data_IF_176512612634
#
_entry.id   IF_176512612634
#
_cell.length_a   1.000
_cell.length_b   1.000
_cell.length_c   1.000
_cell.angle_alpha   90.00
_cell.angle_beta   90.00
_cell.angle_gamma   90.00
#
_symmetry.space_group_name_H-M   'P 1'
#
loop_
_entity.id
_entity.type
_entity.pdbx_description
1 polymer ?
#
# COMPACT_ATOMS: atom_id res chain seq x y z
N UNK A 1 10.87 -14.89 -19.09
CA UNK A 1 10.22 -14.11 -18.71
C UNK A 1 10.57 -13.49 -16.95
N UNK A 2 10.95 -12.58 -16.21
CA UNK A 2 11.18 -11.99 -15.25
C UNK A 2 9.93 -11.42 -14.76
N UNK A 3 9.45 -12.27 -13.78
CA UNK A 3 7.98 -12.33 -12.93
C UNK A 3 8.43 -10.82 -11.96
N UNK A 4 7.90 -9.67 -12.44
CA UNK A 4 7.92 -8.80 -11.84
C UNK A 4 6.92 -8.55 -10.31
N UNK A 5 7.41 -8.96 -9.64
CA UNK A 5 6.16 -8.97 -8.07
C UNK A 5 6.28 -7.70 -7.69
N UNK A 6 5.28 -7.17 -6.96
CA UNK A 6 5.00 -6.12 -6.63
C UNK A 6 4.32 -6.15 -4.86
N UNK A 7 4.86 -5.46 -4.04
CA UNK A 7 4.06 -5.87 -2.44
C UNK A 7 3.51 -4.75 -2.10
N UNK A 8 2.45 -4.50 -1.83
CA UNK A 8 1.65 -3.09 -0.75
C UNK A 8 1.23 -3.53 0.38
N UNK A 9 1.87 -3.10 1.01
CA UNK A 9 1.50 -2.82 2.54
C UNK A 9 0.85 -1.48 3.01
N UNK A 10 -0.83 -1.29 3.26
CA UNK A 10 -1.85 -0.72 3.82
C UNK A 10 -2.23 -0.76 5.09
N UNK A 11 -2.16 0.19 6.01
CA UNK A 11 -2.75 0.47 7.24
C UNK A 11 -2.12 -0.85 8.20
N UNK A 12 -2.32 -0.30 8.92
CA UNK A 12 -2.01 -1.37 10.09
C UNK A 12 -2.83 -2.69 11.00
N UNK A 13 -2.65 -3.37 11.21
CA UNK A 13 -3.62 -5.12 11.43
C UNK A 13 -4.74 -4.36 12.28
N UNK A 14 -5.88 -4.97 12.38
CA UNK A 14 -7.03 -4.85 13.11
C UNK A 14 -6.53 -4.84 14.51
N UNK A 15 -5.69 -5.67 14.87
CA UNK A 15 -5.54 -6.61 16.11
C UNK A 15 -3.67 -6.26 15.91
N UNK A 16 -3.23 -5.26 16.82
CA UNK A 16 -1.98 -5.56 16.66
C UNK A 16 -0.93 -6.61 17.05
N UNK A 17 -1.88 -7.09 17.88
CA UNK A 17 -0.64 -8.64 17.73
C UNK A 17 -0.67 -8.98 16.26
N UNK A 18 -1.58 -8.96 14.85
CA UNK A 18 -1.46 -9.42 13.99
C UNK A 18 -0.47 -8.23 13.14
N UNK A 19 0.15 -7.23 13.91
CA UNK A 19 1.15 -6.54 12.81
C UNK A 19 2.59 -7.24 13.20
N UNK A 20 3.03 -8.05 13.69
CA UNK A 20 4.37 -8.99 13.84
C UNK A 20 4.00 -9.68 12.51
N UNK A 21 2.77 -10.26 12.21
CA UNK A 21 2.60 -11.10 11.34
C UNK A 21 2.43 -10.89 9.98
N UNK A 22 2.02 -9.91 9.95
CA UNK A 22 1.81 -8.90 8.40
C UNK A 22 3.12 -7.98 8.59
N UNK A 23 3.95 -7.69 8.92
CA UNK A 23 5.20 -7.14 8.31
C UNK A 23 6.44 -8.33 7.96
N UNK A 24 6.21 -9.51 8.93
CA UNK A 24 6.98 -10.96 9.07
C UNK A 24 6.73 -11.23 7.51
N UNK A 25 5.43 -11.26 6.95
CA UNK A 25 5.11 -11.68 5.42
C UNK A 25 5.77 -10.67 4.51
N UNK A 26 5.09 -9.19 4.77
CA UNK A 26 5.65 -8.51 3.90
C UNK A 26 7.22 -8.89 3.61
N UNK A 27 7.80 -8.77 4.76
CA UNK A 27 9.33 -8.48 4.53
C UNK A 27 10.06 -10.01 3.87
N UNK A 28 9.51 -11.14 3.69
CA UNK A 28 9.10 -12.13 2.62
C UNK A 28 9.23 -12.21 1.43
N UNK A 29 8.21 -11.48 0.99
CA UNK A 29 7.50 -10.92 -0.43
C UNK A 29 8.61 -10.86 -1.52
N UNK A 30 9.11 -11.42 -2.32
CA UNK A 30 9.99 -10.86 -3.20
C UNK A 30 9.79 -9.84 -4.25
N UNK A 31 10.80 -9.26 -4.38
CA UNK A 31 10.58 -8.06 -5.79
C UNK A 31 9.87 -7.09 -4.94
N UNK A 32 9.73 -5.98 -5.55
CA UNK A 32 9.34 -4.54 -5.14
C UNK A 32 8.69 -4.15 -4.02
N UNK A 33 8.62 -3.49 -2.84
CA UNK A 33 7.67 -3.48 -1.66
C UNK A 33 7.71 -1.74 -1.83
N UNK A 34 6.17 -1.62 -0.98
CA UNK A 34 5.65 0.11 -1.30
C UNK A 34 4.83 -0.61 0.40
N UNK A 35 5.07 0.80 0.50
CA UNK A 35 4.23 1.10 2.40
C UNK A 35 3.53 2.47 2.36
N UNK A 36 1.87 2.23 2.12
CA UNK A 36 1.05 2.91 2.31
C UNK A 36 0.43 3.81 3.66
N UNK A 37 1.47 4.70 3.78
CA UNK A 37 0.53 5.71 5.05
C UNK A 37 1.75 5.92 6.10
N UNK A 38 1.93 6.76 6.78
CA UNK A 38 3.11 6.88 8.05
C UNK A 38 2.74 5.98 9.42
N UNK A 39 1.44 6.04 9.43
CA UNK A 39 0.81 4.63 10.65
C UNK A 39 1.57 3.29 10.28
N UNK A 40 1.81 2.58 8.84
CA UNK A 40 1.95 1.16 8.31
C UNK A 40 3.34 1.59 8.65
N UNK A 41 4.43 2.64 8.20
CA UNK A 41 5.46 2.77 7.73
C UNK A 41 6.31 2.76 9.52
N UNK A 42 5.36 3.65 10.51
CA UNK A 42 5.88 3.32 11.91
C UNK A 42 5.37 1.98 12.44
N UNK A 43 4.57 1.51 12.21
CA UNK A 43 3.93 -0.19 12.39
C UNK A 43 5.44 -1.48 11.98
N UNK A 44 5.74 -0.51 10.50
CA UNK A 44 7.06 -1.44 10.29
C UNK A 44 8.24 -1.14 11.04
N UNK A 45 8.37 0.22 11.17
CA UNK A 45 9.50 0.50 12.21
C UNK A 45 9.86 -0.08 13.59
N UNK A 46 8.57 -0.09 14.15
CA UNK A 46 8.07 -1.12 15.56
C UNK A 46 8.55 -2.24 15.59
N UNK A 47 8.32 -3.51 14.64
CA UNK A 47 8.44 -4.55 14.11
C UNK A 47 9.83 -5.34 14.11
N UNK A 48 10.48 -3.93 13.72
CA UNK A 48 11.89 -4.40 12.88
C UNK A 48 12.68 -4.55 13.96
N UNK A 49 13.75 -5.29 13.70
CA UNK A 49 15.00 -5.07 14.83
C UNK A 49 15.06 -3.71 15.48
N UNK A 50 16.06 -3.48 16.67
CA UNK A 50 16.26 -2.06 17.10
C UNK A 50 17.37 -1.93 16.50
N UNK A 51 18.45 -2.26 15.62
CA UNK A 51 19.54 -2.34 14.95
C UNK A 51 18.89 -1.77 13.05
N UNK A 52 17.50 -2.50 13.27
CA UNK A 52 17.24 -2.10 11.86
C UNK A 52 16.58 -0.64 11.54
N UNK A 53 16.62 0.04 10.73
CA UNK A 53 16.12 0.99 9.76
C UNK A 53 14.77 0.86 8.41
N UNK A 54 13.97 1.55 8.73
CA UNK A 54 12.62 1.47 7.85
C UNK A 54 13.76 1.44 6.19
N UNK A 55 14.83 2.14 5.83
CA UNK A 55 15.49 2.59 5.23
C UNK A 55 16.57 1.32 4.46
N UNK A 56 16.48 0.18 5.53
CA UNK A 56 17.65 -0.82 5.52
C UNK A 56 16.49 -2.16 4.90
N UNK A 57 15.00 -1.95 4.80
CA UNK A 57 14.42 -2.87 4.10
C UNK A 57 14.95 -3.18 2.70
N UNK A 58 15.04 -4.62 2.56
CA UNK A 58 15.11 -5.17 0.88
C UNK A 58 14.19 -5.15 0.25
N UNK A 59 14.77 -4.65 -0.98
CA UNK A 59 13.52 -3.84 -1.80
C UNK A 59 12.98 -2.78 -1.65
N UNK A 60 12.44 -1.87 -0.56
CA UNK A 60 11.67 -1.12 -0.51
C UNK A 60 11.68 -0.42 -1.28
N UNK A 61 11.08 0.17 -2.21
CA UNK A 61 10.96 1.19 -2.85
C UNK A 61 10.59 2.76 -2.69
N UNK A 62 9.37 3.01 -1.61
CA UNK A 62 8.45 4.06 -1.76
C UNK A 62 7.70 3.64 -0.18
N UNK A 63 7.52 4.75 0.46
CA UNK A 63 6.26 5.33 1.46
C UNK A 63 5.67 6.31 1.27
N UNK A 64 4.57 6.08 1.48
CA UNK A 64 3.63 6.93 1.17
C UNK A 64 2.68 7.61 1.97
N UNK A 65 1.92 8.96 1.62
CA UNK A 65 0.71 9.35 3.01
C UNK A 65 0.08 8.62 2.84
N UNK A 66 -0.34 7.48 2.31
CA UNK A 66 -1.15 6.81 1.97
C UNK A 66 -2.74 7.01 1.20
N UNK A 67 -3.61 7.75 2.15
CA UNK A 67 -4.86 7.52 1.64
C UNK A 67 -5.15 8.82 0.33
N UNK A 68 -3.81 10.35 0.43
CA UNK A 68 -4.05 10.88 -0.71
C UNK A 68 -3.58 10.52 -1.71
N UNK A 69 -2.30 9.71 -1.62
CA UNK A 69 -1.89 8.52 -3.05
C UNK A 69 -2.30 7.60 -3.49
N UNK A 70 -3.61 7.07 -2.54
CA UNK A 70 -3.90 5.95 -3.23
C UNK A 70 -4.90 6.32 -4.08
N UNK A 71 -5.95 7.63 -3.62
CA UNK A 71 -6.90 8.28 -4.62
C UNK A 71 -6.47 8.93 -5.63
N UNK A 72 -4.98 9.34 -5.66
CA UNK A 72 -4.47 10.19 -6.82
C UNK A 72 -4.15 9.27 -7.82
N UNK A 73 -3.97 7.53 -7.83
CA UNK A 73 -3.35 6.32 -8.09
C UNK A 73 -4.92 6.19 -8.69
N UNK A 74 -5.91 6.07 -8.32
CA UNK A 74 -7.05 5.52 -8.41
C UNK A 74 -7.11 6.77 -9.96
N UNK A 75 -7.39 7.61 -9.49
CA UNK A 75 -7.90 9.16 -10.82
C UNK A 75 -6.85 8.41 -11.80
N UNK A 76 -5.42 8.24 -11.58
CA UNK A 76 -4.86 7.68 -12.37
C UNK A 76 -5.14 6.52 -13.45
N UNK A 77 -5.81 5.76 -12.86
CA UNK A 77 -6.18 4.13 -13.61
C UNK A 77 -7.50 4.34 -14.34
N UNK A 78 -8.06 5.69 -13.97
CA UNK A 78 -9.71 6.13 -14.01
C UNK A 78 -9.65 6.63 -15.07
N UNK A 79 -9.10 8.02 -15.08
CA UNK A 79 -8.82 9.32 -16.12
C UNK A 79 -7.77 8.78 -16.86
N UNK A 80 -7.96 7.66 -17.83
CA UNK A 80 -7.09 7.20 -19.09
C UNK A 80 -6.88 8.04 -19.94
N UNK A 81 -6.25 9.38 -20.30
CA UNK A 81 -6.49 10.52 -20.71
C UNK A 81 -5.88 11.78 -20.49
N UNK A 82 -5.53 12.26 -19.33
CA UNK A 82 -4.88 13.82 -19.13
C UNK A 82 -3.44 13.24 -18.61
N UNK A 83 -2.52 13.53 -19.48
CA UNK A 83 -1.15 13.70 -18.52
C UNK A 83 -0.87 14.50 -17.88
N UNK A 84 -0.93 14.36 -16.11
CA UNK A 84 -0.76 15.67 -15.04
C UNK A 84 0.72 15.95 -15.35
N UNK A 85 0.94 17.49 -16.07
CA UNK A 85 2.26 17.91 -16.71
C UNK A 85 2.92 18.06 -15.43
N UNK A 86 3.33 17.61 -14.87
CA UNK A 86 5.28 17.34 -13.54
C UNK A 86 6.07 16.80 -14.21
N UNK A 87 6.79 17.45 -14.27
CA UNK A 87 8.84 17.02 -14.72
C UNK A 87 9.24 16.40 -13.06
N UNK A 88 8.48 16.59 -12.34
CA UNK A 88 8.82 15.63 -10.83
C UNK A 88 8.02 14.50 -10.78
N UNK A 89 8.29 13.17 -10.86
CA UNK A 89 7.64 12.08 -10.70
C UNK A 89 7.19 11.68 -9.10
N UNK A 90 5.86 12.02 -9.24
CA UNK A 90 4.97 11.97 -8.09
C UNK A 90 4.88 10.55 -6.97
N UNK A 91 4.66 10.54 -5.66
CA UNK A 91 4.39 9.38 -5.18
C UNK A 91 3.92 8.49 -6.10
N UNK A 92 2.25 9.37 -6.07
CA UNK A 92 0.95 8.68 -7.21
C UNK A 92 1.66 7.86 -8.29
N UNK A 93 2.41 8.74 -9.23
CA UNK A 93 3.26 8.17 -10.53
C UNK A 93 4.22 6.68 -10.12
N UNK A 94 4.59 6.92 -9.55
CA UNK A 94 6.00 6.07 -8.62
C UNK A 94 4.64 4.45 -8.84
N UNK A 95 3.86 5.01 -8.13
CA UNK A 95 3.09 3.93 -7.79
C UNK A 95 2.41 3.48 -8.65
N UNK A 96 1.76 3.89 -9.80
CA UNK A 96 0.66 4.01 -10.64
C UNK A 96 1.77 3.35 -11.81
N UNK A 97 3.20 3.63 -11.96
CA UNK A 97 4.65 2.93 -12.72
C UNK A 97 4.44 1.95 -12.53
N UNK A 98 5.04 1.36 -11.22
CA UNK A 98 4.93 0.48 -10.28
C UNK A 98 3.76 -0.86 -10.59
N UNK A 99 2.64 -0.54 -10.26
CA UNK A 99 1.84 -1.15 -10.44
C UNK A 99 1.36 -1.87 -12.18
N UNK A 100 1.78 -1.19 -12.89
CA UNK A 100 1.65 -1.01 -14.45
C UNK A 100 2.75 -2.15 -14.83
N UNK A 101 4.03 -2.14 -14.32
CA UNK A 101 4.75 -2.91 -14.47
C UNK A 101 5.15 -4.22 -13.96
N UNK A 102 3.74 -4.35 -13.30
CA UNK A 102 4.25 -5.88 -11.85
C UNK A 102 3.41 -6.48 -13.08
N UNK A 103 3.34 -7.96 -12.99
CA UNK A 103 2.50 -8.79 -13.07
C UNK A 103 2.39 -9.98 -12.12
N UNK A 104 2.77 -9.79 -10.92
CA UNK A 104 2.28 -10.41 -9.17
C UNK A 104 2.29 -9.21 -8.99
N UNK A 105 1.21 -8.98 -7.88
CA UNK A 105 1.30 -8.39 -7.60
C UNK A 105 0.13 -8.44 -5.64
N UNK A 106 0.48 -8.54 -4.33
CA UNK A 106 0.41 -8.49 -2.98
C UNK A 106 -0.19 -7.34 -2.29
N UNK A 107 -1.41 -7.80 -2.09
CA UNK A 107 -1.98 -6.33 -1.18
C UNK A 107 -1.63 -7.26 0.30
N UNK A 108 -1.31 -6.43 1.36
CA UNK A 108 -1.35 -6.58 2.88
C UNK A 108 -1.74 -5.51 3.58
N UNK A 109 -3.60 -5.67 3.20
CA UNK A 109 -4.40 -4.89 4.02
C UNK A 109 -4.75 -4.93 5.56
N UNK A 110 -4.39 -3.56 6.11
CA UNK A 110 -4.66 -3.58 7.59
C UNK A 110 -5.99 -3.01 8.12
N UNK A 111 -7.04 -3.16 8.99
CA UNK A 111 -8.27 -3.04 8.91
C UNK A 111 -7.95 -2.16 10.54
N UNK A 112 -7.03 -1.14 11.22
CA UNK A 112 -7.14 -0.53 12.14
C UNK A 112 -7.86 0.32 12.61
N UNK A 113 -9.29 0.18 13.08
CA UNK A 113 -9.92 1.80 13.56
C UNK A 113 -9.16 2.74 14.54
N UNK A 114 -8.96 4.06 13.40
CA UNK A 114 -8.33 5.18 14.49
C UNK A 114 -8.78 5.18 15.58
N UNK A 115 -8.21 4.93 17.09
CA UNK A 115 -9.15 5.01 18.31
C UNK A 115 -10.05 6.76 18.80
N UNK A 116 -9.03 7.81 17.98
CA UNK A 116 -9.37 8.91 17.89
C UNK A 116 -10.78 9.61 17.52
N UNK A 117 -11.83 8.74 16.59
CA UNK A 117 -12.59 8.88 16.25
C UNK A 117 -13.60 8.34 16.61
N UNK A 118 -14.36 7.90 17.52
CA UNK A 118 -15.32 7.29 18.68
C UNK A 118 -16.16 8.51 18.27
N UNK A 119 -15.90 9.42 18.08
CA UNK A 119 -16.87 10.67 18.29
C UNK A 119 -17.64 11.62 16.99
N UNK A 120 -16.83 11.44 15.80
CA UNK A 120 -17.09 12.34 14.73
C UNK A 120 -18.12 11.52 13.30
N UNK A 121 -19.34 11.44 13.43
CA UNK A 121 -20.53 11.08 12.45
C UNK A 121 -19.83 10.67 10.76
N UNK A 122 -18.64 10.74 10.21
CA UNK A 122 -18.02 10.48 9.25
C UNK A 122 -17.77 9.26 9.19
N UNK A 123 -17.86 8.78 7.86
CA UNK A 123 -17.09 7.31 7.51
C UNK A 123 -15.53 7.51 7.60
N UNK A 124 -15.08 6.61 8.92
CA UNK A 124 -13.33 6.48 9.56
C UNK A 124 -12.44 6.25 8.44
N UNK A 125 -11.58 7.43 8.81
CA UNK A 125 -10.40 6.91 7.80
C UNK A 125 -9.63 5.57 7.01
N UNK A 126 -9.82 4.56 7.91
CA UNK A 126 -9.47 3.15 7.80
C UNK A 126 -10.70 2.55 6.56
N UNK A 127 -12.03 2.73 6.77
CA UNK A 127 -13.06 2.25 6.27
C UNK A 127 -12.51 2.90 4.88
N UNK A 128 -12.29 4.30 4.56
CA UNK A 128 -11.82 5.31 3.48
C UNK A 128 -10.59 4.41 2.89
N UNK A 129 -9.36 3.66 3.39
CA UNK A 129 -7.80 3.12 2.48
C UNK A 129 -8.21 1.99 2.40
N UNK A 130 -9.18 0.97 3.16
CA UNK A 130 -9.47 -0.10 2.59
C UNK A 130 -10.55 -0.30 1.76
N UNK A 131 -11.50 0.82 1.53
CA UNK A 131 -12.38 1.25 0.26
C UNK A 131 -11.05 1.40 -1.43
N UNK A 132 -10.19 2.29 -0.83
CA UNK A 132 -9.57 2.74 -2.40
C UNK A 132 -8.59 1.48 -2.16
N UNK A 133 -8.22 0.74 -1.71
CA UNK A 133 -7.17 -0.16 -1.89
C UNK A 133 -8.29 -1.57 -2.53
N UNK A 134 -9.20 -1.54 -2.43
CA UNK A 134 -10.29 -2.58 -2.81
C UNK A 134 -10.83 -2.38 -4.33
N UNK A 135 -10.73 -0.89 -4.53
CA UNK A 135 -11.22 -0.48 -5.86
C UNK A 135 -9.69 -0.62 -6.36
N UNK A 136 -8.33 0.03 -6.37
CA UNK A 136 -7.51 -0.53 -6.87
C UNK A 136 -7.12 -2.17 -7.24
N UNK A 137 -7.34 -2.61 -6.70
CA UNK A 137 -7.34 -4.19 -6.97
C UNK A 137 -8.51 -4.71 -8.15
N UNK A 138 -9.18 -4.09 -7.86
CA UNK A 138 -10.65 -4.60 -9.01
C UNK A 138 -10.23 -4.28 -10.35
N UNK A 139 -9.60 -2.75 -10.23
CA UNK A 139 -9.03 -2.40 -11.49
C UNK A 139 -7.71 -3.13 -12.07
N UNK A 140 -6.95 -3.36 -11.54
CA UNK A 140 -5.64 -4.28 -11.41
C UNK A 140 -6.41 -5.92 -12.12
N UNK A 141 -6.86 -6.58 -11.23
CA UNK A 141 -7.52 -7.62 -11.58
C UNK A 141 -8.22 -7.78 -13.36
N UNK A 142 -9.18 -6.62 -13.36
CA UNK A 142 -9.99 -6.57 -15.01
C UNK A 142 -8.44 -6.07 -15.98
N UNK A 143 -7.23 -5.74 -15.60
CA UNK A 143 -6.47 -5.46 -16.45
C UNK A 143 -5.50 -6.36 -16.29
N UNK A 144 -6.08 -8.15 -16.09
CA UNK A 144 -5.10 -9.18 -16.20
C UNK A 144 -4.39 -9.34 -15.12
N UNK A 145 -3.93 -8.31 -14.38
CA UNK A 145 -2.75 -8.78 -13.14
C UNK A 145 -3.02 -9.73 -12.35
N UNK A 146 -2.03 -10.59 -12.00
CA UNK A 146 -2.45 -11.71 -10.85
C UNK A 146 -2.41 -10.77 -9.24
N UNK A 147 -3.18 -10.85 -8.62
CA UNK A 147 -3.92 -9.88 -7.81
C UNK A 147 -3.86 -11.12 -6.45
N UNK A 148 -3.13 -11.11 -5.15
CA UNK A 148 -3.14 -11.19 -4.14
C UNK A 148 -3.23 -10.66 -3.14
N UNK A 149 -4.76 -10.72 -2.40
CA UNK A 149 -5.17 -9.90 -0.87
C UNK A 149 -5.12 -10.51 0.23
N UNK A 150 -4.68 -10.09 0.95
CA UNK A 150 -4.32 -10.72 2.67
C UNK A 150 -5.27 -9.57 3.68
N UNK A 151 -6.26 -9.61 4.08
CA UNK A 151 -5.81 -8.56 5.31
C UNK A 151 -5.94 -9.06 6.65
N UNK A 152 -5.64 -8.29 7.48
CA UNK A 152 -5.20 -8.20 9.05
C UNK A 152 -5.94 -6.91 9.24
#
# INVERSE_FOLDING_TARGET
MNNKHLTLLIGPAKYPEDDERMVSMFLKEPGKKIICGSSTANMVANVLPPDQKLDSVNDLLLVTDGTVILSEVLDIFNNQGQPVASTIQSDAQILASSLTEATSISFLIGMAVNKSQRSLSLPAKPIVKSRLARELVEILKSKGKHVTVEYF
#
